data_IF_208144786376
#
_entry.id   IF_208144786376
#
_cell.length_a   1.000
_cell.length_b   1.000
_cell.length_c   1.000
_cell.angle_alpha   90.00
_cell.angle_beta   90.00
_cell.angle_gamma   90.00
#
_symmetry.space_group_name_H-M   'P 1'
#
loop_
_entity.id
_entity.type
_entity.pdbx_description
1 polymer ?
#
# COMPACT_ATOMS: atom_id res chain seq x y z
N UNK A 1 16.51 25.33 29.11
CA UNK A 1 17.03 24.83 28.03
C UNK A 1 16.70 23.45 27.47
N UNK A 2 15.62 23.86 26.32
CA UNK A 2 15.05 22.84 25.20
C UNK A 2 15.75 22.08 24.74
N UNK A 3 16.57 20.48 24.84
CA UNK A 3 17.79 20.58 23.88
C UNK A 3 16.97 20.79 21.94
N UNK A 4 17.18 21.00 21.31
CA UNK A 4 17.16 21.18 20.02
C UNK A 4 17.20 19.53 19.68
N UNK A 5 16.00 18.83 18.46
CA UNK A 5 16.32 17.41 18.36
C UNK A 5 17.26 17.31 17.78
N UNK A 6 18.06 16.25 17.74
CA UNK A 6 19.41 16.06 17.08
C UNK A 6 19.27 16.01 15.71
N UNK A 7 19.85 16.85 14.54
CA UNK A 7 19.38 16.83 12.88
C UNK A 7 19.46 15.51 12.37
N UNK A 8 20.32 14.79 12.82
CA UNK A 8 21.24 13.34 12.72
C UNK A 8 20.64 12.43 12.66
N UNK A 9 18.82 12.12 12.97
CA UNK A 9 18.35 11.24 13.81
C UNK A 9 16.84 11.42 12.67
N UNK A 10 16.89 11.56 11.58
CA UNK A 10 15.95 10.92 10.80
C UNK A 10 15.18 9.70 11.23
N UNK A 11 13.84 9.83 11.50
CA UNK A 11 13.08 9.31 11.69
C UNK A 11 12.57 7.55 11.13
N UNK A 12 13.11 8.11 9.48
CA UNK A 12 13.29 7.14 8.52
C UNK A 12 14.94 6.52 8.59
N UNK A 13 15.99 6.93 9.27
CA UNK A 13 16.46 6.10 8.87
C UNK A 13 16.98 4.48 9.17
N UNK A 14 15.76 3.95 9.58
CA UNK A 14 15.69 2.65 9.94
C UNK A 14 15.06 2.30 8.24
N UNK A 15 14.91 2.75 7.28
CA UNK A 15 14.72 2.10 6.37
C UNK A 15 15.59 2.00 5.32
N UNK A 16 16.85 2.42 5.99
CA UNK A 16 17.84 1.88 4.89
C UNK A 16 18.65 3.03 3.68
N UNK A 17 18.49 1.91 2.52
CA UNK A 17 18.63 2.44 1.01
C UNK A 17 17.31 3.50 0.77
N UNK A 18 16.29 3.37 1.12
CA UNK A 18 15.03 3.94 0.88
C UNK A 18 14.68 5.16 1.80
N UNK A 19 15.55 5.40 3.14
CA UNK A 19 15.41 6.29 3.89
C UNK A 19 15.36 7.97 2.83
N UNK A 20 16.13 8.43 2.24
CA UNK A 20 16.23 9.36 1.09
C UNK A 20 15.02 9.89 0.70
N UNK A 21 13.77 8.96 0.58
CA UNK A 21 12.57 8.97 0.20
C UNK A 21 11.91 9.97 1.03
N UNK A 22 12.27 9.90 2.08
CA UNK A 22 11.25 10.90 3.34
C UNK A 22 12.00 11.88 3.54
N UNK A 23 13.07 12.39 3.04
CA UNK A 23 13.27 14.10 2.96
C UNK A 23 12.26 14.60 2.64
N UNK A 24 11.47 15.65 3.25
CA UNK A 24 10.99 16.61 3.30
C UNK A 24 9.70 15.97 3.07
N UNK A 25 9.00 16.02 2.11
CA UNK A 25 7.54 15.60 1.63
C UNK A 25 7.60 14.78 0.13
N UNK A 26 9.06 14.53 -0.17
CA UNK A 26 9.13 13.34 -1.69
C UNK A 26 8.05 11.99 -1.93
N UNK A 27 7.93 11.20 -0.30
CA UNK A 27 7.10 10.30 -0.33
C UNK A 27 5.55 10.78 -0.83
N UNK A 28 5.53 11.76 -1.00
CA UNK A 28 3.40 12.15 -1.72
C UNK A 28 3.61 12.17 -2.80
N UNK A 29 4.97 12.40 -3.63
CA UNK A 29 4.98 12.12 -5.04
C UNK A 29 4.30 11.16 -5.44
N UNK A 30 4.52 10.08 -4.38
CA UNK A 30 3.75 8.32 -4.50
C UNK A 30 2.30 8.35 -4.16
N UNK A 31 1.78 9.36 -3.73
CA UNK A 31 0.26 9.49 -3.51
C UNK A 31 -0.27 10.57 -5.02
N UNK A 32 0.46 10.98 -5.56
CA UNK A 32 0.33 11.85 -6.48
C UNK A 32 -0.34 13.41 -6.01
N UNK A 33 0.31 13.35 -4.58
CA UNK A 33 0.20 14.81 -3.89
C UNK A 33 1.49 15.78 -4.08
N UNK A 34 2.69 15.62 -4.84
CA UNK A 34 3.44 16.31 -5.36
C UNK A 34 3.14 16.89 -6.40
N UNK A 35 4.23 18.09 -6.78
CA UNK A 35 4.37 18.96 -8.12
C UNK A 35 5.48 18.68 -8.93
N UNK A 36 6.68 17.57 -8.07
CA UNK A 36 7.51 17.14 -9.11
C UNK A 36 7.90 15.97 -9.19
N UNK A 37 7.00 15.50 -9.57
CA UNK A 37 6.55 13.40 -9.95
C UNK A 37 7.86 12.85 -10.26
N UNK A 38 8.44 13.59 -11.27
CA UNK A 38 9.62 12.81 -12.04
C UNK A 38 11.01 12.73 -11.43
N UNK A 39 11.15 13.47 -10.37
CA UNK A 39 12.33 13.32 -10.13
C UNK A 39 12.63 12.35 -8.69
N UNK A 40 11.22 12.36 -8.33
CA UNK A 40 11.34 11.42 -7.02
C UNK A 40 11.08 9.93 -7.53
N UNK A 41 10.49 9.41 -8.37
CA UNK A 41 9.88 8.22 -9.43
C UNK A 41 11.73 8.22 -9.87
N UNK A 42 12.49 8.53 -10.77
CA UNK A 42 13.60 8.37 -10.72
C UNK A 42 14.86 8.46 -9.58
N UNK A 43 14.62 9.18 -8.75
CA UNK A 43 15.57 8.50 -7.51
C UNK A 43 14.66 6.95 -6.76
N UNK A 44 13.79 6.70 -6.83
CA UNK A 44 13.14 5.53 -6.55
C UNK A 44 13.58 4.50 -7.30
N UNK A 45 14.10 4.89 -8.74
CA UNK A 45 14.55 3.74 -10.03
C UNK A 45 15.98 3.46 -9.84
N UNK A 46 16.55 4.99 -9.70
CA UNK A 46 18.10 4.61 -9.08
C UNK A 46 18.65 4.08 -8.02
N UNK A 47 17.76 3.84 -7.19
CA UNK A 47 17.86 3.21 -5.69
C UNK A 47 17.67 1.58 -6.19
N UNK A 48 17.15 1.20 -6.91
CA UNK A 48 16.01 0.24 -6.93
C UNK A 48 17.26 -0.55 -7.82
N UNK A 49 17.65 0.17 -9.07
CA UNK A 49 18.75 -0.48 -10.20
C UNK A 49 20.13 -0.80 -9.69
N UNK A 50 20.22 0.13 -8.15
CA UNK A 50 21.64 0.07 -7.45
C UNK A 50 21.94 -1.29 -6.84
N UNK A 51 20.35 -2.36 -7.08
CA UNK A 51 20.42 -3.65 -6.42
C UNK A 51 21.10 -3.71 -5.19
N UNK A 52 21.07 -3.01 -4.19
CA UNK A 52 21.74 -3.36 -2.42
C UNK A 52 20.82 -4.76 -2.64
N UNK A 53 22.19 -5.41 -1.89
CA UNK A 53 21.62 -6.73 -0.94
C UNK A 53 20.67 -6.63 0.18
N UNK A 54 20.21 -4.96 0.85
CA UNK A 54 19.34 -4.92 1.53
C UNK A 54 18.13 -4.11 1.38
N UNK A 55 17.77 -4.46 0.00
CA UNK A 55 16.68 -3.94 -0.94
C UNK A 55 15.66 -4.43 -0.36
N UNK A 56 15.23 -5.93 -0.42
CA UNK A 56 13.96 -6.15 0.09
C UNK A 56 13.82 -6.67 1.19
N UNK A 57 14.75 -6.33 2.27
CA UNK A 57 14.23 -6.43 3.94
C UNK A 57 13.95 -4.46 3.79
N UNK A 58 14.92 -3.95 3.06
CA UNK A 58 14.46 -2.37 3.41
C UNK A 58 12.61 -2.16 2.65
N UNK A 59 11.79 -2.71 2.14
CA UNK A 59 10.94 -3.25 1.39
C UNK A 59 10.10 -3.41 2.45
N UNK A 60 10.49 -4.66 2.61
CA UNK A 60 9.61 -5.34 4.35
C UNK A 60 9.53 -4.87 5.04
N UNK A 61 10.46 -3.86 5.95
CA UNK A 61 10.36 -3.39 6.73
C UNK A 61 9.32 -1.98 6.86
N UNK A 62 9.42 -1.18 5.03
CA UNK A 62 8.32 -0.28 5.02
C UNK A 62 6.84 -0.59 4.64
N UNK A 63 6.67 -1.87 4.73
CA UNK A 63 5.69 -2.80 4.10
C UNK A 63 4.77 -2.96 5.87
N UNK A 64 5.62 -3.19 6.98
CA UNK A 64 5.28 -2.92 7.97
C UNK A 64 4.00 -2.23 8.50
N UNK A 65 3.10 -2.99 8.95
CA UNK A 65 2.02 -1.82 9.64
C UNK A 65 1.75 -0.99 10.64
N UNK A 66 3.65 -1.08 11.63
CA UNK A 66 3.80 -0.32 12.56
C UNK A 66 4.23 0.99 12.56
N UNK A 67 4.98 1.02 11.04
CA UNK A 67 5.41 2.09 10.98
C UNK A 67 4.33 3.31 9.98
N UNK A 68 3.01 2.65 9.91
CA UNK A 68 1.81 3.45 9.48
C UNK A 68 2.03 3.76 7.82
N UNK A 69 1.05 4.47 7.38
CA UNK A 69 0.96 4.42 5.92
C UNK A 69 1.93 5.30 5.08
N UNK A 70 2.54 6.34 5.96
CA UNK A 70 3.80 7.12 4.59
C UNK A 70 4.45 6.07 4.23
N UNK A 71 5.04 4.56 5.13
CA UNK A 71 6.25 4.27 4.89
C UNK A 71 5.58 2.86 3.34
N UNK A 72 4.07 2.60 3.85
CA UNK A 72 3.65 1.96 3.25
C UNK A 72 3.66 1.90 1.77
N UNK A 73 3.53 3.70 1.54
CA UNK A 73 3.28 3.75 0.22
C UNK A 73 4.81 3.92 -0.66
N UNK A 74 6.05 4.50 0.08
CA UNK A 74 6.84 3.77 -0.60
C UNK A 74 7.38 2.56 -0.84
N UNK A 75 7.49 1.73 0.14
CA UNK A 75 7.53 0.25 -0.48
C UNK A 75 6.61 -0.17 -1.26
N UNK A 76 5.14 0.00 -1.07
CA UNK A 76 4.31 -0.71 -1.76
C UNK A 76 5.23 0.02 -3.50
N UNK A 77 5.68 1.19 -3.55
CA UNK A 77 6.11 1.72 -5.06
C UNK A 77 7.14 1.30 -5.38
N UNK A 78 8.27 0.99 -4.03
CA UNK A 78 9.11 0.24 -4.73
C UNK A 78 9.54 -1.54 -4.98
N UNK A 79 8.26 -1.89 -4.30
CA UNK A 79 8.04 -3.11 -4.90
C UNK A 79 7.70 -3.72 -6.13
N UNK A 80 7.03 -2.40 -6.68
CA UNK A 80 6.46 -2.50 -8.16
C UNK A 80 7.64 -1.92 -9.00
N UNK A 81 8.20 -1.24 -8.19
CA UNK A 81 9.72 -1.03 -9.49
C UNK A 81 10.57 -2.24 -9.39
N UNK A 82 10.75 -2.34 -8.48
CA UNK A 82 12.00 -4.20 -8.42
C UNK A 82 10.95 -4.87 -9.39
N UNK A 83 10.10 -4.84 -9.76
CA UNK A 83 9.22 -5.59 -10.90
C UNK A 83 8.83 -7.30 -10.68
N UNK A 84 9.85 -8.02 -10.01
CA UNK A 84 9.73 -9.18 -9.57
C UNK A 84 10.21 -9.44 -7.99
N UNK A 85 8.65 -9.05 -7.49
CA UNK A 85 8.77 -9.56 -6.05
C UNK A 85 8.90 -10.84 -5.42
N UNK A 86 9.98 -11.03 -4.33
CA UNK A 86 9.86 -12.33 -3.75
C UNK A 86 8.45 -12.82 -3.15
N UNK A 87 8.38 -14.07 -2.80
CA UNK A 87 7.21 -14.17 -1.98
C UNK A 87 7.22 -13.49 -0.91
N UNK A 88 7.96 -13.27 0.10
CA UNK A 88 8.40 -13.11 1.11
C UNK A 88 7.75 -11.55 1.24
N UNK A 89 8.07 -10.68 0.08
CA UNK A 89 7.35 -9.30 -0.20
C UNK A 89 5.79 -9.17 -0.83
N UNK A 90 5.48 -10.44 -1.46
CA UNK A 90 3.99 -10.33 -1.94
C UNK A 90 3.40 -10.65 -0.73
N UNK A 91 3.83 -11.27 0.60
CA UNK A 91 3.54 -11.60 1.71
C UNK A 91 3.40 -10.76 2.38
N UNK A 92 4.11 -10.07 2.56
CA UNK A 92 4.54 -8.34 3.41
C UNK A 92 3.27 -7.79 2.75
N UNK A 93 3.30 -7.47 1.85
CA UNK A 93 2.06 -6.66 1.02
C UNK A 93 0.87 -7.17 1.32
N UNK A 94 0.25 -8.15 1.79
CA UNK A 94 -0.75 -8.89 1.79
C UNK A 94 -0.95 -8.83 3.82
N UNK A 95 -0.10 -8.89 4.13
CA UNK A 95 -0.19 -8.43 5.63
C UNK A 95 -0.05 -7.30 6.06
N UNK A 96 0.45 -6.03 5.47
CA UNK A 96 -0.08 -4.56 5.07
C UNK A 96 -1.53 -4.21 4.65
N UNK A 97 -2.41 -5.22 3.65
CA UNK A 97 -3.58 -5.07 3.54
C UNK A 97 -4.76 -5.59 4.60
N UNK A 98 -3.97 -6.89 5.73
CA UNK A 98 -4.73 -7.37 6.91
C UNK A 98 -4.73 -6.29 8.09
N UNK A 99 -4.67 -5.27 7.89
CA UNK A 99 -4.00 -4.19 8.96
C UNK A 99 -4.66 -2.55 8.28
N UNK A 100 -5.51 -1.87 9.64
CA UNK A 100 -6.01 -0.54 8.90
C UNK A 100 -5.07 0.25 8.52
N UNK A 101 -5.06 0.79 7.04
CA UNK A 101 -4.04 1.63 6.19
C UNK A 101 -4.93 2.76 5.44
N UNK A 102 -4.25 3.97 5.79
CA UNK A 102 -4.77 4.96 4.94
C UNK A 102 -4.23 4.73 3.46
N UNK A 103 -3.24 3.98 3.30
CA UNK A 103 -2.61 3.49 2.31
C UNK A 103 -2.81 2.24 1.56
N UNK A 104 -4.21 1.75 1.84
CA UNK A 104 -4.45 0.40 1.50
C UNK A 104 -5.42 0.66 0.07
N UNK A 105 -5.55 1.75 -0.72
CA UNK A 105 -5.62 1.79 -2.03
C UNK A 105 -4.50 1.33 -3.19
N UNK A 106 -3.53 1.80 -2.26
CA UNK A 106 -1.77 1.69 -2.78
C UNK A 106 -1.66 0.19 -2.59
N UNK A 107 -1.51 -0.06 -2.04
CA UNK A 107 -0.98 -1.33 -1.01
C UNK A 107 -1.79 -2.70 -1.86
N UNK A 108 -3.26 -2.79 -2.36
CA UNK A 108 -3.94 -3.71 -3.18
C UNK A 108 -3.38 -3.01 -4.39
N UNK A 109 -3.48 -2.43 -5.14
CA UNK A 109 -2.59 -1.93 -6.27
C UNK A 109 -1.21 -2.65 -6.61
N UNK A 110 -0.57 -2.30 -5.78
CA UNK A 110 0.68 -3.54 -5.65
C UNK A 110 0.09 -4.51 -5.90
N UNK A 111 -0.30 -5.16 -4.52
CA UNK A 111 -0.72 -6.82 -4.49
C UNK A 111 -1.35 -7.03 -6.05
N UNK A 112 -1.97 -6.07 -6.96
CA UNK A 112 -2.83 -6.62 -8.30
C UNK A 112 -1.62 -6.65 -9.26
N UNK A 113 -0.83 -5.85 -9.21
CA UNK A 113 0.56 -5.59 -9.80
C UNK A 113 1.61 -6.97 -9.89
N UNK A 114 1.69 -7.79 -8.61
CA UNK A 114 2.87 -7.82 -8.37
C UNK A 114 2.79 -9.72 -8.02
N UNK A 115 1.27 -9.99 -7.30
CA UNK A 115 0.74 -11.37 -7.10
C UNK A 115 -0.09 -12.12 -8.22
N UNK A 116 0.05 -12.73 -8.90
CA UNK A 116 -0.60 -13.67 -9.98
C UNK A 116 -1.81 -13.92 -9.40
N UNK A 117 -1.60 -14.64 -7.94
CA UNK A 117 -3.51 -15.20 -7.29
C UNK A 117 -3.72 -13.78 -6.78
N UNK A 118 -3.53 -12.84 -7.23
CA UNK A 118 -4.15 -11.52 -6.51
C UNK A 118 -6.07 -11.71 -6.67
N UNK A 119 -6.80 -12.10 -7.48
CA UNK A 119 -8.21 -12.53 -7.58
C UNK A 119 -8.38 -13.60 -6.52
N UNK A 120 -7.86 -14.57 -6.53
CA UNK A 120 -8.17 -15.87 -5.45
C UNK A 120 -8.18 -15.13 -3.82
N UNK A 121 -6.85 -13.99 -3.89
CA UNK A 121 -6.59 -13.87 -2.42
C UNK A 121 -7.23 -12.53 -2.16
N UNK A 122 -7.99 -12.02 -2.97
CA UNK A 122 -8.82 -10.41 -2.86
C UNK A 122 -10.12 -11.00 -2.67
N UNK A 123 -10.45 -11.68 -3.55
CA UNK A 123 -11.61 -13.15 -3.18
C UNK A 123 -12.01 -12.83 -1.71
N UNK A 124 -11.44 -13.79 -1.00
CA UNK A 124 -11.49 -14.29 0.01
C UNK A 124 -11.46 -12.98 0.96
N UNK A 125 -11.20 -11.73 0.64
CA UNK A 125 -10.87 -10.47 1.91
C UNK A 125 -12.18 -9.59 1.33
N UNK A 126 -12.83 -9.76 -0.01
CA UNK A 126 -14.13 -8.96 -0.45
C UNK A 126 -15.08 -9.89 0.27
N UNK A 127 -15.11 -11.02 0.16
CA UNK A 127 -16.07 -12.14 0.37
C UNK A 127 -16.22 -11.68 2.33
N UNK A 128 -15.15 -11.62 3.27
CA UNK A 128 -15.31 -10.94 4.22
C UNK A 128 -15.32 -9.41 4.87
N UNK A 129 -15.75 -8.92 4.01
CA UNK A 129 -16.03 -7.49 4.04
C UNK A 129 -14.81 -6.77 3.76
N UNK A 130 -13.33 -6.90 3.52
CA UNK A 130 -12.13 -6.64 4.04
C UNK A 130 -12.15 -6.44 5.30
N UNK A 131 -12.72 -6.73 6.23
CA UNK A 131 -12.38 -7.11 7.93
C UNK A 131 -10.64 -6.87 7.79
N UNK A 132 -10.10 -5.69 8.95
CA UNK A 132 -8.54 -5.41 8.98
C UNK A 132 -8.84 -5.79 10.39
N UNK A 133 -7.92 -6.26 10.98
CA UNK A 133 -7.95 -6.45 12.38
C UNK A 133 -6.33 -5.53 12.82
N UNK A 134 -6.34 -4.58 13.87
CA UNK A 134 -5.62 -3.70 14.00
C UNK A 134 -3.85 -4.39 15.24
N UNK A 135 -4.08 -5.70 15.23
CA UNK A 135 -3.53 -6.63 16.53
C UNK A 135 -1.75 -5.66 16.35
N UNK A 136 -1.27 -5.55 15.28
CA UNK A 136 0.51 -4.67 15.25
C UNK A 136 0.31 -3.55 15.72
N UNK A 137 -0.50 -2.74 15.74
CA UNK A 137 -0.90 -1.35 15.91
C UNK A 137 -1.78 -1.23 17.71
N UNK A 138 -2.35 -2.35 17.96
CA UNK A 138 -2.72 -2.45 19.32
C UNK A 138 -1.46 -2.88 20.42
N UNK A 139 -0.51 -3.79 19.81
CA UNK A 139 0.46 -4.21 20.57
C UNK A 139 1.81 -2.98 20.91
N UNK A 140 1.34 -2.20 19.97
CA UNK A 140 2.25 -0.77 19.88
C UNK A 140 1.55 0.38 20.60
N UNK A 141 0.39 0.37 20.65
CA UNK A 141 -0.72 1.60 20.91
C UNK A 141 -1.63 0.68 22.13
N UNK A 142 -1.40 0.19 23.57
CA UNK A 142 -1.85 -0.86 24.16
C UNK A 142 -3.56 0.50 24.65
N UNK A 143 -3.81 1.65 24.33
CA UNK A 143 -4.64 2.23 25.11
C UNK A 143 -5.51 2.75 23.68
N UNK A 144 -5.45 2.11 22.41
CA UNK A 144 -6.02 2.35 21.25
C UNK A 144 -7.64 1.84 21.65
N UNK A 145 -8.43 2.72 20.77
CA UNK A 145 -9.59 2.05 20.82
C UNK A 145 -10.43 1.93 19.40
N UNK A 146 -9.23 1.43 18.76
CA UNK A 146 -9.50 0.53 17.35
C UNK A 146 -9.70 -1.04 17.98
N UNK A 147 -10.60 -1.15 16.57
CA UNK A 147 -11.30 -2.36 16.77
C UNK A 147 -11.39 -3.07 15.18
N UNK A 148 -11.07 -4.49 14.81
CA UNK A 148 -11.21 -5.11 13.93
C UNK A 148 -12.98 -4.84 13.55
N UNK A 149 -12.61 -4.67 12.13
CA UNK A 149 -13.65 -4.54 11.52
C UNK A 149 -13.73 -4.08 9.84
N UNK A 150 -14.95 -4.14 9.19
CA UNK A 150 -15.20 -3.56 7.52
C UNK A 150 -13.70 -2.46 7.01
N UNK A 151 -13.08 -2.54 6.18
CA UNK A 151 -12.37 -1.59 5.56
C UNK A 151 -13.27 -1.48 4.80
N UNK A 152 -13.87 -0.08 4.54
CA UNK A 152 -14.62 0.31 3.03
C UNK A 152 -13.69 1.23 1.63
N UNK A 153 -12.47 1.26 2.83
CA UNK A 153 -11.56 1.63 1.52
C UNK A 153 -10.77 0.58 0.54
N UNK A 154 -10.64 -0.28 1.26
CA UNK A 154 -9.75 -1.41 0.98
C UNK A 154 -10.50 -2.40 0.02
N UNK A 155 -12.04 -2.84 0.61
CA UNK A 155 -12.96 -3.15 -0.44
C UNK A 155 -13.41 -2.47 -1.67
N UNK A 156 -13.66 -1.37 -1.39
CA UNK A 156 -13.78 -0.40 -2.80
C UNK A 156 -12.85 -0.71 -4.21
N UNK A 157 -11.30 -0.46 -3.10
CA UNK A 157 -10.16 -0.85 -4.02
C UNK A 157 -9.80 -2.18 -4.68
N UNK A 158 -10.18 -2.94 -3.86
CA UNK A 158 -10.51 -4.61 -4.57
C UNK A 158 -11.17 -5.07 -4.86
N UNK A 159 -12.29 -4.48 -5.05
CA UNK A 159 -13.67 -4.74 -6.52
C UNK A 159 -13.15 -4.08 -7.70
N UNK A 160 -12.74 -2.78 -7.60
CA UNK A 160 -12.42 -1.98 -8.57
C UNK A 160 -10.63 -2.69 -9.15
N UNK A 161 -10.16 -3.22 -8.64
CA UNK A 161 -8.80 -3.96 -9.29
C UNK A 161 -9.37 -5.07 -9.55
N UNK A 162 -10.15 -6.12 -8.84
CA UNK A 162 -11.19 -7.19 -9.35
C UNK A 162 -11.46 -6.83 -10.95
N UNK A 163 -11.91 -5.56 -11.04
CA UNK A 163 -13.14 -5.88 -12.43
C UNK A 163 -11.82 -5.48 -13.43
N UNK A 164 -10.62 -4.97 -13.46
CA UNK A 164 -9.89 -5.37 -14.15
C UNK A 164 -9.59 -6.37 -15.40
N UNK A 165 -9.44 -7.58 -14.27
CA UNK A 165 -9.68 -8.96 -14.99
C UNK A 165 -10.87 -9.00 -15.86
N UNK A 166 -11.87 -8.63 -15.56
CA UNK A 166 -12.99 -9.11 -16.32
C UNK A 166 -13.97 -10.51 -16.18
N UNK A 167 -15.07 -10.81 -16.37
CA UNK A 167 -15.69 -12.05 -16.30
C UNK A 167 -15.76 -12.64 -15.21
N UNK A 168 -15.80 -11.65 -13.41
CA UNK A 168 -16.34 -12.30 -12.63
C UNK A 168 -17.50 -12.00 -11.78
N UNK A 169 -18.09 -13.04 -12.52
CA UNK A 169 -20.07 -12.96 -12.36
C UNK A 169 -19.93 -13.00 -10.39
N UNK A 170 -19.08 -13.83 -9.89
CA UNK A 170 -19.40 -13.63 -8.17
C UNK A 170 -19.04 -12.11 -7.69
N UNK A 171 -17.97 -11.60 -8.38
CA UNK A 171 -17.87 -10.53 -7.68
C UNK A 171 -18.92 -9.32 -7.77
N UNK A 172 -20.02 -9.38 -8.95
CA UNK A 172 -21.12 -9.19 -8.92
C UNK A 172 -22.03 -8.96 -8.03
N UNK A 173 -22.45 -10.21 -8.05
CA UNK A 173 -23.28 -11.05 -6.68
C UNK A 173 -22.86 -10.62 -5.54
N UNK A 174 -21.74 -10.21 -5.18
CA UNK A 174 -20.91 -9.78 -3.84
C UNK A 174 -21.45 -8.57 -3.78
N UNK A 175 -21.08 -7.63 -4.64
CA UNK A 175 -21.44 -6.18 -4.75
C UNK A 175 -22.41 -5.59 -4.30
N UNK A 176 -23.80 -6.81 -5.06
CA UNK A 176 -24.89 -6.60 -5.16
C UNK A 176 -25.18 -6.75 -3.35
N UNK A 177 -25.08 -7.50 -2.73
CA UNK A 177 -25.69 -7.50 -1.35
C UNK A 177 -25.33 -5.97 -0.41
N UNK A 178 -26.34 -6.16 0.56
CA UNK A 178 -27.15 -5.24 1.13
C UNK A 178 -25.85 -4.72 2.30
N UNK A 179 -25.03 -6.18 2.94
CA UNK A 179 -24.08 -5.67 3.84
C UNK A 179 -22.94 -5.03 3.08
N UNK A 180 -22.49 -5.42 1.60
CA UNK A 180 -21.52 -4.70 0.91
C UNK A 180 -21.54 -3.60 0.47
N UNK A 181 -23.03 -3.38 0.32
CA UNK A 181 -23.25 -1.82 0.04
C UNK A 181 -23.20 -1.30 1.00
N UNK A 182 -23.97 -1.35 2.34
CA UNK A 182 -24.00 -0.71 3.25
C UNK A 182 -21.97 -0.38 3.85
N UNK A 183 -21.15 -1.54 4.06
CA UNK A 183 -19.80 -0.90 4.37
C UNK A 183 -19.09 0.19 2.81
N UNK A 184 -19.18 -0.07 1.59
CA UNK A 184 -19.29 0.81 0.36
C UNK A 184 -19.70 2.30 0.59
N UNK A 185 -20.89 2.11 1.35
CA UNK A 185 -21.51 3.64 1.58
C UNK A 185 -20.48 4.38 2.71
N UNK A 186 -19.27 3.86 3.13
CA UNK A 186 -18.72 4.28 4.81
C UNK A 186 -17.37 4.66 3.70
N UNK A 187 -17.15 4.52 2.14
CA UNK A 187 -15.99 5.05 1.58
C UNK A 187 -16.02 6.08 1.35
N UNK A 188 -15.53 7.47 1.93
CA UNK A 188 -16.06 8.75 1.34
C UNK A 188 -15.13 9.24 0.61
N UNK A 189 -13.90 8.45 0.49
CA UNK A 189 -12.38 8.76 -0.66
C UNK A 189 -12.96 8.24 -2.04
N UNK A 190 -13.92 7.63 -1.92
CA UNK A 190 -14.01 6.40 -3.56
C UNK A 190 -12.44 5.99 -3.64
N UNK A 191 -12.22 5.37 -2.86
CA UNK A 191 -10.81 4.33 -3.01
C UNK A 191 -10.77 3.67 -4.03
N UNK A 192 -11.64 3.01 -4.50
CA UNK A 192 -11.73 2.06 -6.15
C UNK A 192 -11.47 3.17 -7.10
N UNK A 193 -11.91 4.49 -7.30
CA UNK A 193 -11.58 5.45 -8.19
C UNK A 193 -9.93 6.02 -7.88
N UNK A 194 -9.15 6.19 -6.75
CA UNK A 194 -8.21 5.99 -6.40
C UNK A 194 -7.28 4.92 -6.93
N UNK A 195 -7.71 3.89 -6.90
CA UNK A 195 -6.94 2.56 -6.77
C UNK A 195 -6.79 2.53 -8.62
N UNK A 196 -7.79 2.95 -9.00
CA UNK A 196 -7.49 2.99 -10.29
C UNK A 196 -6.89 3.93 -11.25
N UNK A 197 -6.88 4.88 -10.56
CA UNK A 197 -6.39 6.10 -11.02
C UNK A 197 -4.95 6.26 -10.61
N UNK A 198 -4.20 5.49 -9.26
CA UNK A 198 -3.07 5.18 -8.72
C UNK A 198 -2.27 3.45 -10.15
N UNK A 199 -3.38 2.74 -10.40
CA UNK A 199 -2.85 1.72 -11.12
C UNK A 199 -2.53 2.13 -12.53
N UNK A 200 -2.95 3.23 -13.05
CA UNK A 200 -2.76 3.79 -14.25
C UNK A 200 -1.50 4.28 -14.45
N UNK A 201 -1.23 4.95 -13.12
CA UNK A 201 0.36 5.89 -13.03
C UNK A 201 1.17 4.80 -12.54
N UNK A 202 0.88 3.88 -11.85
CA UNK A 202 2.21 2.55 -11.46
C UNK A 202 2.76 1.84 -12.49
N UNK A 203 1.78 1.97 -13.43
CA UNK A 203 2.12 1.08 -14.84
C UNK A 203 2.99 1.97 -15.56
N UNK A 204 2.45 2.70 -15.54
CA UNK A 204 3.22 4.34 -16.44
C UNK A 204 4.75 4.79 -16.18
N UNK A 205 5.02 5.24 -14.76
CA UNK A 205 6.15 5.23 -13.63
C UNK A 205 6.96 4.44 -13.60
N UNK A 206 6.00 3.66 -12.48
CA UNK A 206 6.60 2.56 -11.68
C UNK A 206 7.15 1.84 -12.29
N UNK A 207 6.88 1.07 -13.13
CA UNK A 207 6.88 -0.61 -14.04
C UNK A 207 8.24 -0.72 -14.69
N UNK A 208 9.07 -1.59 -14.33
CA UNK A 208 10.30 -1.42 -14.58
C UNK A 208 10.64 -0.85 -16.35
N UNK A 209 9.69 -1.09 -16.96
CA UNK A 209 9.26 -1.12 -18.35
C UNK A 209 9.35 0.22 -18.74
N UNK A 210 8.78 1.31 -17.34
CA UNK A 210 8.82 2.64 -17.55
C UNK A 210 9.49 3.69 -17.85
#
# INVERSE_FOLDING_TARGET
>A
MTDAPNPDSSPFAEFGVLAPLFEGTRYLTFLKLSHQPRNDVAALKTIVEADASSLEADITALLSPVHGWRPQVVGASAAIAVGAPSKAMIQALWAALDEPSWASPQLAVAAFLLDPDFVSRARRRIEALCVVDPVQWRRQHPDTTMRAGPDAKQLAAMIALCRQHGGLAWLDDLVARPETQAVLATDRDRSGDIATAWLAKARHWLSPAA
#
